data_IF_127392280448
#
_entry.id   IF_127392280448
#
_cell.length_a   1.000
_cell.length_b   1.000
_cell.length_c   1.000
_cell.angle_alpha   90.00
_cell.angle_beta   90.00
_cell.angle_gamma   90.00
#
_symmetry.space_group_name_H-M   'P 1'
#
loop_
_entity.id
_entity.type
_entity.pdbx_description
1 polymer ?
#
# COMPACT_ATOMS: atom_id res chain seq x y z
N UNK A 1 43.56 64.64 -9.74
CA UNK A 1 43.17 65.02 -11.17
C UNK A 1 43.33 63.50 -11.63
N UNK A 2 42.22 62.49 -11.31
CA UNK A 2 42.23 61.10 -12.16
C UNK A 2 41.33 61.10 -13.62
N UNK A 3 42.11 61.88 -14.97
CA UNK A 3 41.32 61.57 -15.93
C UNK A 3 40.82 59.98 -16.05
N UNK A 4 39.50 59.79 -16.24
CA UNK A 4 39.34 58.83 -17.02
C UNK A 4 38.91 59.13 -18.16
N UNK A 5 40.40 58.64 -19.12
CA UNK A 5 40.76 58.82 -20.48
C UNK A 5 39.57 57.91 -20.98
N UNK A 6 38.71 58.73 -21.87
CA UNK A 6 37.64 57.69 -22.51
C UNK A 6 38.61 57.60 -24.44
N UNK A 7 38.63 56.15 -24.00
CA UNK A 7 39.34 56.45 -25.69
C UNK A 7 38.09 56.31 -26.79
N UNK A 8 39.03 57.40 -27.90
CA UNK A 8 38.06 57.27 -28.95
C UNK A 8 36.91 56.23 -29.59
N UNK A 9 38.02 55.11 -29.22
CA UNK A 9 37.45 54.07 -30.06
C UNK A 9 37.64 52.51 -29.53
N UNK A 10 37.56 51.62 -30.19
CA UNK A 10 37.77 50.41 -28.74
C UNK A 10 38.85 49.68 -29.60
N UNK A 11 39.27 50.11 -30.98
CA UNK A 11 40.84 50.32 -31.51
C UNK A 11 42.03 51.01 -30.79
N UNK A 12 41.86 52.10 -30.26
CA UNK A 12 43.05 52.89 -29.86
C UNK A 12 43.31 52.19 -28.47
N UNK A 13 41.87 52.31 -27.83
CA UNK A 13 41.96 51.45 -26.30
C UNK A 13 42.67 49.79 -26.31
N UNK A 14 42.37 49.16 -27.66
CA UNK A 14 43.49 47.65 -27.55
C UNK A 14 44.23 48.43 -27.92
N UNK A 15 45.04 49.18 -28.57
CA UNK A 15 46.38 49.63 -28.90
C UNK A 15 47.20 49.77 -27.81
N UNK A 16 46.63 50.73 -27.08
CA UNK A 16 46.94 50.96 -26.03
C UNK A 16 47.27 49.83 -24.93
N UNK A 17 46.58 49.20 -24.66
CA UNK A 17 46.35 48.29 -23.82
C UNK A 17 47.80 46.74 -24.37
N UNK A 18 47.98 46.59 -25.42
CA UNK A 18 49.05 45.89 -26.32
C UNK A 18 50.22 46.83 -25.91
N UNK A 19 50.48 47.92 -25.57
CA UNK A 19 51.64 48.60 -25.91
C UNK A 19 51.94 48.49 -24.34
N UNK A 20 51.30 48.72 -23.44
CA UNK A 20 51.01 48.44 -21.95
C UNK A 20 51.41 47.73 -20.88
N UNK A 21 50.68 46.53 -21.87
CA UNK A 21 50.43 45.23 -20.92
C UNK A 21 51.70 43.76 -21.27
N UNK A 22 51.97 43.19 -20.16
CA UNK A 22 52.99 42.57 -20.43
C UNK A 22 52.46 40.65 -20.61
N UNK A 23 51.32 40.80 -21.55
CA UNK A 23 50.80 39.81 -21.89
C UNK A 23 51.21 39.36 -22.94
N UNK A 24 52.05 38.52 -23.52
CA UNK A 24 52.78 38.33 -24.70
C UNK A 24 51.81 38.08 -25.71
N UNK A 25 50.71 37.60 -25.71
CA UNK A 25 49.52 37.05 -26.28
C UNK A 25 49.09 38.16 -27.64
N UNK A 26 48.80 39.34 -26.28
CA UNK A 26 48.14 40.31 -27.18
C UNK A 26 48.52 41.42 -28.20
N UNK A 27 49.85 41.72 -27.65
CA UNK A 27 50.71 42.64 -29.03
C UNK A 27 51.22 41.45 -30.40
N UNK A 28 51.43 39.98 -30.26
CA UNK A 28 51.17 38.76 -31.15
C UNK A 28 50.02 39.17 -31.96
N UNK A 29 49.21 38.98 -31.46
CA UNK A 29 47.33 39.16 -32.14
C UNK A 29 46.86 40.47 -32.87
N UNK A 30 47.62 41.36 -31.72
CA UNK A 30 46.53 42.52 -32.57
C UNK A 30 47.67 43.42 -33.17
N UNK A 31 48.77 43.98 -32.47
CA UNK A 31 49.56 44.90 -32.87
C UNK A 31 50.88 44.54 -34.17
N UNK A 32 51.18 43.16 -34.26
CA UNK A 32 51.83 42.77 -35.77
C UNK A 32 51.30 42.38 -36.91
N UNK A 33 51.50 44.28 -37.15
CA UNK A 33 51.00 44.39 -38.84
C UNK A 33 52.26 44.12 -39.95
N UNK A 34 53.19 43.39 -39.68
CA UNK A 34 53.80 43.17 -40.98
C UNK A 34 54.20 41.65 -40.92
N UNK A 35 53.84 40.10 -40.14
CA UNK A 35 53.79 39.14 -40.43
C UNK A 35 52.78 38.54 -40.37
N UNK A 36 51.80 38.49 -41.25
CA UNK A 36 50.38 37.37 -41.50
C UNK A 36 49.85 36.29 -40.63
N UNK A 37 51.21 35.51 -41.02
CA UNK A 37 51.24 34.05 -40.82
C UNK A 37 51.36 34.21 -38.76
N UNK A 38 52.36 34.94 -38.67
CA UNK A 38 52.55 34.63 -36.86
C UNK A 38 51.15 35.29 -35.85
N UNK A 39 50.38 36.00 -36.81
CA UNK A 39 49.36 36.51 -36.24
C UNK A 39 47.87 35.49 -35.92
N UNK A 40 47.91 34.84 -37.90
CA UNK A 40 47.11 33.55 -37.87
C UNK A 40 47.93 32.25 -36.91
N UNK A 41 48.60 32.36 -36.81
CA UNK A 41 49.06 31.08 -35.56
C UNK A 41 48.39 31.44 -34.35
N UNK A 42 49.00 32.56 -33.66
CA UNK A 42 48.52 32.97 -32.39
C UNK A 42 47.32 33.56 -32.26
N UNK A 43 45.97 33.85 -33.01
CA UNK A 43 45.19 33.60 -33.40
C UNK A 43 44.09 32.70 -33.34
N UNK A 44 44.59 31.51 -34.24
CA UNK A 44 44.45 29.87 -33.76
C UNK A 44 45.05 29.28 -32.32
N UNK A 45 46.31 29.63 -32.16
CA UNK A 45 46.05 29.03 -30.75
C UNK A 45 44.94 29.56 -29.67
N UNK A 46 44.94 31.19 -29.75
CA UNK A 46 44.06 31.41 -28.59
C UNK A 46 42.45 30.89 -28.89
N UNK A 47 41.96 30.45 -30.18
CA UNK A 47 40.80 30.28 -30.68
C UNK A 47 40.72 28.93 -29.50
N UNK A 48 41.58 27.92 -30.08
CA UNK A 48 42.04 26.37 -29.40
C UNK A 48 41.69 26.23 -28.04
N UNK A 49 42.44 27.30 -27.40
CA UNK A 49 42.26 27.57 -25.77
C UNK A 49 40.78 27.79 -25.19
N UNK A 50 40.09 29.05 -26.23
CA UNK A 50 38.86 28.97 -25.97
C UNK A 50 37.72 27.63 -26.06
N UNK A 51 38.07 26.79 -26.71
CA UNK A 51 37.40 25.76 -27.43
C UNK A 51 37.33 25.02 -26.58
N UNK A 52 38.19 24.77 -25.78
CA UNK A 52 38.88 23.79 -24.49
C UNK A 52 38.09 24.24 -23.20
N UNK A 53 38.68 25.88 -23.04
CA UNK A 53 37.57 26.11 -22.05
C UNK A 53 36.45 25.88 -21.80
N UNK A 54 35.35 26.17 -23.11
CA UNK A 54 33.60 25.98 -23.19
C UNK A 54 33.59 24.69 -23.05
N UNK A 55 34.51 23.70 -24.00
CA UNK A 55 34.33 22.44 -23.83
C UNK A 55 33.97 22.15 -22.28
N UNK A 56 35.49 22.23 -21.70
CA UNK A 56 35.90 21.91 -19.75
C UNK A 56 34.07 22.67 -19.08
N UNK A 57 33.95 23.62 -19.87
CA UNK A 57 32.41 24.14 -18.59
C UNK A 57 31.72 23.35 -19.37
N UNK A 58 31.01 23.73 -20.19
CA UNK A 58 29.66 22.17 -20.78
C UNK A 58 30.18 20.95 -20.29
N UNK A 59 31.57 20.44 -19.82
CA UNK A 59 31.22 19.09 -19.16
C UNK A 59 31.14 19.39 -17.55
N UNK A 60 31.88 20.59 -17.19
CA UNK A 60 31.57 20.75 -15.84
C UNK A 60 30.02 21.54 -15.24
N UNK A 61 29.22 21.99 -16.38
CA UNK A 61 28.15 22.07 -16.31
C UNK A 61 27.16 20.55 -16.74
N UNK A 62 27.76 20.18 -17.66
CA UNK A 62 26.74 18.51 -17.07
C UNK A 62 26.83 18.00 -16.31
N UNK A 63 27.96 17.92 -15.61
CA UNK A 63 28.02 16.92 -14.46
C UNK A 63 27.51 17.51 -13.33
N UNK A 64 27.07 18.95 -13.27
CA UNK A 64 26.69 20.09 -12.10
C UNK A 64 25.07 19.35 -12.03
N UNK A 65 24.55 19.60 -13.73
CA UNK A 65 23.70 19.39 -14.25
C UNK A 65 22.40 17.92 -13.98
N UNK A 66 23.76 16.75 -13.96
CA UNK A 66 23.70 15.48 -13.40
C UNK A 66 22.91 14.96 -12.17
N UNK A 67 23.72 15.65 -11.66
CA UNK A 67 23.10 15.50 -9.97
C UNK A 67 23.54 13.94 -9.77
N UNK A 68 24.48 13.40 -9.60
CA UNK A 68 25.44 12.04 -9.91
C UNK A 68 25.16 12.07 -8.02
N UNK A 69 24.27 10.91 -7.13
CA UNK A 69 24.41 10.54 -5.71
C UNK A 69 25.43 9.48 -5.87
N UNK A 70 25.75 9.33 -4.48
CA UNK A 70 27.07 8.57 -4.04
C UNK A 70 26.42 7.73 -2.81
N UNK A 71 25.94 6.67 -3.08
CA UNK A 71 25.02 5.59 -1.93
C UNK A 71 26.42 4.81 -0.90
N UNK A 72 26.15 5.36 -0.04
CA UNK A 72 27.64 4.70 0.85
C UNK A 72 26.37 3.66 1.87
N UNK A 73 27.11 2.02 2.06
CA UNK A 73 26.40 1.51 2.91
C UNK A 73 26.94 0.94 3.64
N UNK A 74 26.41 1.48 5.04
CA UNK A 74 27.23 0.66 6.48
C UNK A 74 26.05 0.03 7.14
N UNK A 75 26.80 -1.03 8.09
CA UNK A 75 25.97 -1.52 8.82
C UNK A 75 26.08 -1.17 9.87
N UNK A 76 24.83 -1.04 11.00
CA UNK A 76 25.14 -0.74 12.52
C UNK A 76 24.50 -1.47 13.00
N UNK A 77 25.14 -2.11 14.29
CA UNK A 77 25.11 -2.92 15.23
C UNK A 77 24.52 -2.49 16.58
N UNK A 78 23.40 -1.24 15.81
CA UNK A 78 22.62 -1.08 17.19
C UNK A 78 21.29 -1.47 17.43
N UNK A 79 20.83 -1.06 18.82
CA UNK A 79 19.14 -1.50 18.55
C UNK A 79 18.35 -1.33 17.99
N UNK A 80 17.31 -2.02 17.30
CA UNK A 80 16.43 -1.60 16.31
C UNK A 80 14.72 -1.37 17.62
N UNK A 81 13.82 -0.24 16.73
CA UNK A 81 12.58 -0.56 17.15
C UNK A 81 11.94 -1.46 16.28
N UNK A 82 11.49 -2.34 17.79
CA UNK A 82 10.68 -3.64 16.99
C UNK A 82 9.09 -3.34 15.79
N UNK A 83 8.69 -3.30 14.98
CA UNK A 83 8.32 -3.12 14.17
C UNK A 83 6.64 -3.27 14.75
N UNK A 84 5.21 -2.51 14.07
CA UNK A 84 4.03 -3.01 14.76
C UNK A 84 3.75 -3.98 13.68
N UNK A 85 2.97 -5.09 14.48
CA UNK A 85 2.90 -6.29 14.02
C UNK A 85 1.05 -6.34 14.08
N UNK A 86 0.34 -6.37 13.21
CA UNK A 86 -1.11 -6.63 13.31
C UNK A 86 -1.51 -7.89 12.77
N UNK A 87 -2.20 -9.01 13.29
CA UNK A 87 -2.61 -9.97 13.00
C UNK A 87 -4.40 -10.16 13.25
N UNK A 88 -4.82 -10.60 12.35
CA UNK A 88 -5.83 -10.84 11.74
C UNK A 88 -6.71 -12.40 11.65
N UNK A 89 -7.93 -12.23 12.38
CA UNK A 89 -8.42 -13.54 11.87
C UNK A 89 -8.77 -13.12 10.16
N UNK A 90 -9.06 -14.38 9.61
CA UNK A 90 -9.82 -14.56 7.97
C UNK A 90 -11.17 -14.59 8.53
N UNK A 91 -11.51 -14.83 9.42
CA UNK A 91 -12.88 -14.99 9.60
C UNK A 91 -13.95 -13.92 10.32
N UNK A 92 -14.89 -13.32 9.69
CA UNK A 92 -15.90 -12.04 9.90
C UNK A 92 -16.93 -12.35 10.89
N UNK A 93 -17.06 -11.75 11.44
CA UNK A 93 -18.30 -11.73 12.99
C UNK A 93 -19.40 -11.52 11.81
N UNK A 94 -20.79 -12.36 11.97
CA UNK A 94 -21.79 -11.65 11.88
C UNK A 94 -22.22 -10.86 13.15
N UNK A 95 -22.56 -9.55 13.13
CA UNK A 95 -23.08 -8.43 14.25
C UNK A 95 -24.67 -9.26 13.94
N UNK A 96 -25.49 -9.11 14.99
CA UNK A 96 -27.07 -9.78 15.39
C UNK A 96 -27.57 -8.45 14.47
N UNK A 97 -27.12 -7.00 14.51
CA UNK A 97 -27.78 -5.78 14.34
C UNK A 97 -28.37 -6.22 13.08
N UNK A 98 -27.25 -6.89 11.70
CA UNK A 98 -27.08 -7.16 10.56
C UNK A 98 -27.61 -8.53 10.48
N UNK A 99 -27.81 -8.75 10.76
CA UNK A 99 -28.14 -11.11 10.90
C UNK A 99 -29.12 -11.02 9.81
N UNK A 100 -30.86 -10.26 10.06
CA UNK A 100 -31.62 -10.67 9.39
C UNK A 100 -31.40 -10.71 7.60
N UNK A 101 -30.35 -9.26 7.79
CA UNK A 101 -30.11 -8.76 6.00
C UNK A 101 -29.09 -10.01 5.43
N UNK A 102 -28.14 -10.28 6.85
CA UNK A 102 -26.73 -11.80 6.41
C UNK A 102 -27.56 -12.78 5.67
N UNK A 103 -28.59 -13.08 6.78
CA UNK A 103 -29.55 -14.68 6.00
C UNK A 103 -30.27 -13.95 4.95
N UNK A 104 -30.99 -13.00 4.37
CA UNK A 104 -31.40 -12.70 3.16
C UNK A 104 -30.52 -13.02 1.91
N UNK A 105 -28.88 -12.11 2.46
CA UNK A 105 -28.11 -12.50 1.31
C UNK A 105 -27.81 -13.92 1.06
N UNK A 106 -27.54 -14.64 2.29
CA UNK A 106 -27.38 -15.87 2.09
C UNK A 106 -28.39 -17.07 1.48
N UNK A 107 -29.77 -16.95 1.33
CA UNK A 107 -30.87 -17.14 0.66
C UNK A 107 -30.56 -16.78 -0.77
N UNK A 108 -30.39 -15.59 -0.87
CA UNK A 108 -30.20 -15.02 -2.86
C UNK A 108 -28.88 -15.59 -3.10
N UNK A 109 -27.99 -15.83 -2.66
CA UNK A 109 -26.58 -16.55 -2.79
C UNK A 109 -27.21 -18.32 -3.13
N UNK A 110 -27.78 -18.72 -2.22
CA UNK A 110 -28.16 -20.37 -2.78
C UNK A 110 -29.38 -20.34 -3.73
N UNK A 111 -29.76 -19.53 -3.96
CA UNK A 111 -30.80 -19.05 -5.24
C UNK A 111 -30.05 -19.02 -6.37
N UNK A 112 -29.18 -18.04 -6.30
CA UNK A 112 -28.02 -18.42 -7.72
C UNK A 112 -27.55 -19.27 -7.62
N UNK A 113 -27.14 -20.11 -6.88
CA UNK A 113 -26.39 -21.14 -6.80
C UNK A 113 -26.96 -21.83 -7.66
N UNK A 114 -28.14 -22.50 -7.04
CA UNK A 114 -29.17 -23.62 -7.44
C UNK A 114 -29.86 -23.10 -9.04
N UNK A 115 -30.27 -21.90 -9.41
CA UNK A 115 -30.56 -21.06 -10.88
C UNK A 115 -28.90 -21.52 -11.80
N UNK A 116 -27.81 -21.33 -11.72
CA UNK A 116 -26.74 -21.55 -12.14
C UNK A 116 -26.02 -22.60 -12.29
N UNK A 117 -25.82 -23.28 -11.25
CA UNK A 117 -25.86 -24.68 -11.87
C UNK A 117 -26.49 -25.89 -10.90
N UNK A 118 -27.35 -25.61 -10.80
CA UNK A 118 -28.63 -26.87 -10.31
C UNK A 118 -28.22 -27.17 -8.66
N UNK A 119 -27.26 -26.81 -8.14
CA UNK A 119 -26.54 -27.40 -6.73
C UNK A 119 -27.95 -27.48 -5.82
N UNK A 120 -28.33 -28.49 -5.80
CA UNK A 120 -29.78 -28.37 -4.51
C UNK A 120 -28.81 -28.24 -3.29
N UNK A 121 -28.77 -27.38 -3.04
CA UNK A 121 -27.51 -27.31 -1.60
C UNK A 121 -28.86 -27.59 -0.61
N UNK A 122 -28.17 -28.86 0.34
CA UNK A 122 -29.17 -29.04 1.46
C UNK A 122 -29.30 -28.28 2.62
N UNK A 123 -29.70 -27.17 2.77
CA UNK A 123 -29.80 -25.98 3.73
C UNK A 123 -28.96 -26.06 4.88
N UNK A 124 -27.26 -26.61 4.60
CA UNK A 124 -25.90 -26.77 5.50
C UNK A 124 -24.99 -26.53 5.28
N UNK A 125 -25.09 -25.24 4.05
CA UNK A 125 -23.62 -24.51 4.19
C UNK A 125 -23.72 -23.65 4.67
N UNK A 126 -25.19 -22.57 5.22
CA UNK A 126 -25.28 -21.60 5.86
C UNK A 126 -25.64 -21.54 7.26
N UNK A 127 -26.13 -22.90 7.48
CA UNK A 127 -26.69 -23.21 9.36
C UNK A 127 -25.40 -23.75 9.58
N UNK A 128 -24.44 -22.72 10.10
CA UNK A 128 -23.63 -22.89 11.07
C UNK A 128 -23.83 -22.45 12.28
N UNK A 129 -23.15 -22.72 13.34
CA UNK A 129 -23.89 -22.89 14.92
C UNK A 129 -23.62 -21.17 15.55
N UNK A 130 -24.37 -20.49 14.75
CA UNK A 130 -23.79 -18.84 14.83
C UNK A 130 -23.81 -18.37 16.11
N UNK A 131 -22.68 -18.04 16.89
CA UNK A 131 -22.62 -16.96 18.32
C UNK A 131 -22.41 -15.79 17.37
N UNK A 132 -24.09 -15.36 17.87
CA UNK A 132 -24.54 -14.08 17.42
C UNK A 132 -23.45 -12.76 18.48
N UNK A 133 -23.01 -12.11 17.63
CA UNK A 133 -22.66 -10.64 18.99
C UNK A 133 -23.74 -9.59 19.33
N UNK A 134 -24.22 -9.93 20.55
CA UNK A 134 -24.59 -8.50 21.18
C UNK A 134 -23.80 -7.35 20.84
N UNK A 135 -23.95 -6.15 20.56
CA UNK A 135 -23.72 -5.03 20.91
C UNK A 135 -24.85 -3.98 21.92
N UNK A 136 -24.63 -4.05 22.96
CA UNK A 136 -25.46 -3.03 23.84
C UNK A 136 -25.10 -1.54 23.59
N UNK A 137 -26.04 -1.27 23.73
CA UNK A 137 -26.21 0.13 23.74
C UNK A 137 -26.50 1.21 22.72
N UNK A 138 -27.00 0.42 21.19
CA UNK A 138 -27.60 0.67 20.16
C UNK A 138 -28.99 0.48 19.53
N UNK A 139 -30.04 0.65 21.03
CA UNK A 139 -31.25 -0.04 20.55
C UNK A 139 -32.34 1.23 20.17
N UNK A 140 -31.87 2.24 19.43
CA UNK A 140 -32.34 3.32 18.67
C UNK A 140 -31.53 3.67 17.51
N UNK A 141 -30.75 2.61 16.72
CA UNK A 141 -30.99 3.11 15.36
C UNK A 141 -32.02 2.63 14.60
N UNK A 142 -32.76 3.29 14.82
CA UNK A 142 -33.92 3.56 13.46
C UNK A 142 -33.31 3.11 12.08
N UNK A 143 -33.42 1.56 11.63
CA UNK A 143 -32.87 1.11 10.28
C UNK A 143 -33.08 1.66 9.20
N UNK A 144 -32.27 2.01 8.98
CA UNK A 144 -31.84 2.45 7.77
C UNK A 144 -32.72 2.21 6.59
N UNK A 145 -33.20 2.86 5.66
CA UNK A 145 -34.22 2.52 4.59
C UNK A 145 -33.42 1.62 3.32
N UNK A 146 -32.19 0.49 4.12
CA UNK A 146 -31.30 -0.27 3.13
C UNK A 146 -32.53 -1.09 3.19
N UNK A 147 -32.14 -1.89 1.93
CA UNK A 147 -33.37 -2.91 1.57
C UNK A 147 -31.87 -3.63 0.22
N UNK A 148 -31.86 -4.75 0.31
CA UNK A 148 -31.72 -5.65 -0.44
C UNK A 148 -32.03 -5.76 -1.62
N UNK A 149 -31.69 -5.55 -2.78
CA UNK A 149 -32.41 -5.83 -4.08
C UNK A 149 -32.09 -7.11 -4.48
N UNK A 150 -33.25 -7.34 -5.13
CA UNK A 150 -33.08 -8.77 -5.38
C UNK A 150 -33.03 -8.99 -6.81
N UNK A 151 -33.34 -7.34 -7.63
CA UNK A 151 -32.87 -7.71 -9.29
C UNK A 151 -31.81 -7.74 -9.34
N UNK A 152 -30.59 -7.56 -7.96
CA UNK A 152 -29.00 -7.70 -8.40
C UNK A 152 -28.85 -9.31 -8.22
N UNK A 153 -28.87 -9.76 -8.99
CA UNK A 153 -28.77 -11.37 -8.95
C UNK A 153 -27.28 -11.84 -10.16
N UNK A 154 -26.57 -13.10 -9.70
CA UNK A 154 -25.61 -13.23 -10.45
C UNK A 154 -26.46 -14.01 -11.87
N UNK A 155 -25.98 -13.26 -12.79
CA UNK A 155 -26.54 -13.98 -14.18
C UNK A 155 -25.40 -14.82 -15.41
N UNK A 156 -25.94 -15.81 -15.93
CA UNK A 156 -24.95 -16.56 -16.64
C UNK A 156 -25.25 -15.75 -18.56
N UNK A 157 -24.04 -15.30 -18.48
CA UNK A 157 -23.45 -14.90 -20.06
C UNK A 157 -22.90 -15.15 -20.88
N UNK A 158 -22.71 -15.14 -22.40
CA UNK A 158 -21.69 -15.75 -23.34
C UNK A 158 -21.14 -14.89 -23.84
N UNK A 159 -20.19 -14.51 -23.80
CA UNK A 159 -18.76 -13.62 -24.59
C UNK A 159 -18.41 -14.53 -25.61
N UNK A 160 -18.47 -14.00 -27.01
CA UNK A 160 -17.62 -14.49 -27.70
C UNK A 160 -16.18 -13.93 -28.01
N UNK A 161 -15.14 -14.96 -28.25
CA UNK A 161 -13.76 -14.44 -28.44
C UNK A 161 -13.32 -15.40 -28.96
N UNK A 162 -12.30 -15.07 -30.33
CA UNK A 162 -11.70 -15.78 -31.42
C UNK A 162 -12.64 -17.02 -32.14
N UNK A 163 -13.59 -16.74 -32.29
CA UNK A 163 -14.74 -17.73 -32.76
C UNK A 163 -15.41 -18.99 -31.93
N UNK A 164 -14.90 -18.58 -30.82
CA UNK A 164 -15.11 -19.47 -29.63
C UNK A 164 -16.48 -18.83 -28.42
N UNK A 165 -17.70 -19.54 -27.91
CA UNK A 165 -18.74 -19.02 -27.12
C UNK A 165 -17.75 -19.44 -25.94
N UNK A 166 -17.40 -18.26 -25.06
CA UNK A 166 -17.28 -18.95 -23.81
C UNK A 166 -18.55 -18.36 -22.66
N UNK A 167 -18.60 -19.18 -21.40
CA UNK A 167 -19.75 -19.35 -21.08
C UNK A 167 -18.75 -18.69 -19.79
N UNK A 168 -19.82 -16.85 -19.05
CA UNK A 168 -18.98 -16.64 -18.31
C UNK A 168 -20.30 -16.22 -17.27
N UNK A 169 -20.19 -15.67 -15.47
CA UNK A 169 -20.38 -15.56 -14.99
C UNK A 169 -20.16 -14.46 -14.68
N UNK A 170 -21.24 -12.98 -14.07
CA UNK A 170 -21.37 -11.80 -13.46
C UNK A 170 -22.41 -11.38 -13.28
N UNK A 171 -22.92 -10.10 -12.90
CA UNK A 171 -23.83 -8.58 -12.63
C UNK A 171 -23.77 -8.02 -13.31
N UNK A 172 -25.06 -7.11 -13.41
CA UNK A 172 -24.89 -5.86 -13.57
C UNK A 172 -25.12 -5.05 -12.72
N UNK A 173 -24.60 -3.82 -13.06
CA UNK A 173 -24.27 -2.50 -11.97
C UNK A 173 -24.96 -1.79 -13.10
N UNK A 174 -25.85 -0.58 -12.68
CA UNK A 174 -26.69 0.53 -13.24
C UNK A 174 -26.65 1.74 -12.41
N UNK A 175 -26.35 3.07 -12.90
CA UNK A 175 -26.52 3.88 -12.33
C UNK A 175 -28.12 4.64 -11.81
N UNK A 176 -28.32 5.89 -11.38
CA UNK A 176 -29.80 5.40 -10.63
C UNK A 176 -31.11 5.47 -11.53
N UNK A 177 -30.70 5.78 -12.74
CA UNK A 177 -31.58 6.29 -13.74
C UNK A 177 -31.91 4.88 -14.68
N UNK A 178 -31.17 3.71 -14.30
CA UNK A 178 -31.28 2.54 -15.24
C UNK A 178 -30.19 2.65 -16.87
N UNK A 179 -30.42 4.14 -17.33
CA UNK A 179 -29.67 4.09 -18.09
C UNK A 179 -28.33 3.80 -18.77
N UNK A 180 -27.53 4.10 -17.56
CA UNK A 180 -26.32 3.25 -17.97
C UNK A 180 -25.70 2.39 -16.96
N UNK A 181 -25.68 0.92 -17.88
CA UNK A 181 -24.98 -0.20 -17.09
C UNK A 181 -24.16 -0.70 -17.46
N UNK A 182 -23.19 -1.30 -16.24
CA UNK A 182 -22.17 -1.87 -16.50
C UNK A 182 -21.89 -3.39 -16.13
N UNK A 183 -21.50 -4.28 -17.34
CA UNK A 183 -21.54 -5.91 -16.78
C UNK A 183 -19.90 -6.19 -15.78
N UNK A 184 -20.28 -6.46 -14.64
CA UNK A 184 -19.10 -7.09 -14.04
C UNK A 184 -18.81 -9.36 -14.65
N UNK A 185 -17.74 -9.43 -14.99
CA UNK A 185 -18.20 -10.70 -16.02
C UNK A 185 -16.41 -11.15 -15.26
N UNK A 186 -17.00 -12.33 -14.88
CA UNK A 186 -15.77 -13.50 -14.19
C UNK A 186 -15.83 -14.81 -15.39
N UNK A 187 -14.83 -15.19 -15.69
CA UNK A 187 -14.41 -16.88 -15.51
C UNK A 187 -14.87 -17.81 -14.85
N UNK A 188 -14.37 -17.41 -13.61
CA UNK A 188 -14.88 -18.70 -12.67
C UNK A 188 -16.06 -18.42 -11.94
N UNK A 189 -17.31 -19.39 -12.03
CA UNK A 189 -18.21 -18.79 -10.85
C UNK A 189 -18.17 -18.90 -9.21
N UNK A 190 -16.69 -19.39 -8.98
CA UNK A 190 -16.60 -19.20 -7.92
C UNK A 190 -16.24 -17.52 -6.95
N UNK A 191 -15.14 -17.48 -8.37
CA UNK A 191 -15.07 -15.56 -8.62
C UNK A 191 -15.94 -14.77 -8.53
N UNK A 192 -16.80 -15.27 -9.34
CA UNK A 192 -18.31 -14.33 -9.59
C UNK A 192 -19.10 -14.48 -8.69
N UNK A 193 -19.20 -15.52 -7.48
CA UNK A 193 -20.08 -15.77 -6.10
C UNK A 193 -19.42 -14.65 -5.37
N UNK A 194 -18.32 -14.87 -4.80
CA UNK A 194 -17.49 -14.17 -4.16
C UNK A 194 -17.16 -12.79 -4.00
N UNK A 195 -17.19 -12.53 -5.44
CA UNK A 195 -17.13 -10.98 -5.36
C UNK A 195 -18.28 -10.25 -5.43
N UNK A 196 -19.66 -11.29 -5.91
CA UNK A 196 -21.01 -10.55 -5.53
C UNK A 196 -21.14 -10.63 -4.28
N UNK A 197 -21.09 -12.16 -3.21
CA UNK A 197 -21.86 -12.11 -2.14
C UNK A 197 -20.42 -10.83 -1.00
N UNK A 198 -19.03 -10.91 -1.29
CA UNK A 198 -18.53 -9.70 -1.12
C UNK A 198 -19.13 -8.09 -1.30
N UNK A 199 -19.73 -7.54 -2.17
CA UNK A 199 -20.25 -6.28 -2.49
C UNK A 199 -21.84 -5.99 -1.81
N UNK A 200 -22.40 -7.15 -1.78
CA UNK A 200 -23.60 -6.88 -1.06
C UNK A 200 -23.12 -7.00 0.82
N UNK A 201 -22.45 -7.60 1.28
CA UNK A 201 -21.78 -7.49 2.47
C UNK A 201 -21.24 -6.44 2.82
N UNK A 202 -20.22 -5.52 2.17
CA UNK A 202 -19.88 -4.25 2.23
C UNK A 202 -20.88 -3.44 2.71
N UNK A 203 -21.82 -3.51 2.09
CA UNK A 203 -23.16 -2.81 1.81
C UNK A 203 -24.11 -2.89 2.92
N UNK A 204 -24.13 -4.20 3.55
CA UNK A 204 -24.94 -4.08 4.99
C UNK A 204 -24.20 -4.02 5.73
N UNK A 205 -22.43 -4.20 5.88
CA UNK A 205 -21.71 -3.83 7.20
C UNK A 205 -21.84 -2.15 6.80
N UNK A 206 -21.48 -1.48 6.09
CA UNK A 206 -21.74 0.00 5.88
C UNK A 206 -22.89 0.75 6.94
N UNK A 207 -24.12 0.18 7.22
CA UNK A 207 -24.70 0.19 8.03
C UNK A 207 -24.83 0.39 9.62
N UNK A 208 -23.79 -0.58 10.32
CA UNK A 208 -23.01 -0.71 11.16
C UNK A 208 -22.38 1.08 12.00
N UNK A 209 -22.64 1.56 12.77
CA UNK A 209 -21.82 3.19 12.91
C UNK A 209 -20.46 2.16 13.79
N UNK A 210 -19.80 2.86 12.91
CA UNK A 210 -18.17 3.06 13.38
C UNK A 210 -17.61 3.24 14.78
N UNK A 211 -18.69 3.97 15.48
CA UNK A 211 -18.65 3.68 17.25
C UNK A 211 -19.04 2.35 17.45
N UNK A 212 -19.17 1.41 17.21
CA UNK A 212 -19.59 -0.06 18.01
C UNK A 212 -18.10 -0.39 18.88
N UNK A 213 -18.59 0.46 20.25
CA UNK A 213 -17.64 -0.24 21.16
C UNK A 213 -17.32 -1.33 21.41
N UNK A 214 -17.10 -2.43 20.67
CA UNK A 214 -17.09 -3.56 20.82
C UNK A 214 -16.27 -3.68 22.19
N UNK A 215 -15.87 -2.42 22.89
CA UNK A 215 -15.35 -2.44 24.31
C UNK A 215 -16.02 -2.95 25.37
N UNK A 216 -17.22 -3.67 25.68
CA UNK A 216 -18.44 -4.63 26.58
C UNK A 216 -18.85 -5.77 26.29
N UNK A 217 -17.73 -6.42 24.94
CA UNK A 217 -18.53 -7.78 25.39
C UNK A 217 -16.93 -8.23 25.85
N UNK A 218 -16.51 -8.54 26.43
CA UNK A 218 -15.57 -8.95 27.49
C UNK A 218 -15.49 -10.49 27.25
N UNK A 219 -15.50 -10.98 26.17
CA UNK A 219 -15.10 -12.26 25.98
C UNK A 219 -14.06 -12.36 24.67
N UNK A 220 -12.68 -12.24 24.50
CA UNK A 220 -11.64 -12.37 25.08
C UNK A 220 -10.44 -12.59 24.27
N UNK A 221 -9.21 -12.10 24.24
CA UNK A 221 -8.34 -12.34 23.68
C UNK A 221 -8.12 -13.58 23.20
N UNK A 222 -8.76 -14.75 24.38
CA UNK A 222 -8.46 -16.12 24.24
C UNK A 222 -9.12 -16.51 22.71
N UNK A 223 -9.72 -16.20 21.63
CA UNK A 223 -10.47 -16.47 20.91
C UNK A 223 -9.60 -16.83 19.58
N UNK A 224 -8.68 -15.76 19.45
CA UNK A 224 -7.50 -15.87 18.40
C UNK A 224 -6.06 -16.14 19.34
N UNK A 225 -5.67 -15.05 20.31
CA UNK A 225 -4.70 -15.24 20.84
C UNK A 225 -4.39 -15.71 22.07
N UNK A 226 -3.89 -17.21 21.61
CA UNK A 226 -3.87 -18.40 23.15
C UNK A 226 -2.85 -17.96 23.96
N UNK A 227 -1.44 -17.10 23.53
CA UNK A 227 -0.27 -16.74 24.43
C UNK A 227 0.40 -16.05 23.54
N UNK A 228 0.83 -14.65 24.03
CA UNK A 228 1.40 -13.69 23.52
C UNK A 228 3.03 -13.58 24.72
N UNK A 229 4.35 -13.66 24.25
CA UNK A 229 5.51 -13.59 24.64
C UNK A 229 6.35 -12.59 23.88
N UNK A 230 6.99 -11.62 24.44
CA UNK A 230 7.79 -10.35 23.82
C UNK A 230 9.41 -10.65 24.83
N UNK A 231 10.46 -10.46 24.27
CA UNK A 231 11.44 -10.65 25.22
C UNK A 231 11.49 -11.29 25.83
N UNK A 232 10.98 -12.81 25.93
CA UNK A 232 10.74 -13.78 26.88
C UNK A 232 9.45 -13.39 28.21
N UNK A 233 9.26 -12.31 28.26
CA UNK A 233 7.91 -11.68 28.99
C UNK A 233 6.55 -11.63 28.36
N UNK A 234 5.38 -12.04 29.01
CA UNK A 234 4.42 -12.09 29.08
C UNK A 234 3.66 -10.12 28.46
N UNK A 235 3.00 -10.22 27.16
CA UNK A 235 2.65 -9.27 26.71
C UNK A 235 1.44 -8.69 27.79
N UNK A 236 1.13 -7.46 27.53
CA UNK A 236 0.13 -7.00 28.38
C UNK A 236 -0.90 -6.56 27.49
N UNK A 237 -2.25 -5.92 27.93
CA UNK A 237 -3.40 -5.96 27.58
C UNK A 237 -3.35 -4.59 26.88
N UNK A 238 -2.24 -3.42 27.66
CA UNK A 238 -2.46 -2.08 26.84
C UNK A 238 -0.82 -2.38 25.33
N UNK A 239 -0.69 -3.25 25.10
CA UNK A 239 0.61 -3.67 24.21
C UNK A 239 -0.21 -3.65 23.25
N UNK A 240 -1.25 -4.24 22.60
CA UNK A 240 -1.82 -4.59 21.69
C UNK A 240 -3.23 -3.54 21.42
N UNK A 241 -3.75 -2.88 20.38
CA UNK A 241 -5.09 -2.60 20.01
C UNK A 241 -5.91 -3.27 19.26
N UNK A 242 -7.02 -3.39 19.53
CA UNK A 242 -8.05 -4.61 18.81
C UNK A 242 -8.97 -3.47 18.11
N UNK A 243 -9.13 -4.22 16.70
CA UNK A 243 -9.82 -3.12 15.90
C UNK A 243 -10.70 -4.48 15.00
N UNK A 244 -11.53 -4.15 14.63
CA UNK A 244 -12.62 -4.86 13.60
C UNK A 244 -12.90 -4.79 12.29
N UNK A 245 -11.60 -5.61 11.02
CA UNK A 245 -11.91 -5.83 9.86
C UNK A 245 -12.82 -6.11 8.86
N UNK A 246 -13.57 -5.62 7.85
CA UNK A 246 -14.84 -5.74 7.69
C UNK A 246 -14.62 -7.22 6.43
N UNK A 247 -13.67 -7.09 6.18
CA UNK A 247 -13.06 -8.60 5.29
C UNK A 247 -12.79 -9.81 6.03
N UNK A 248 -11.91 -9.22 6.77
CA UNK A 248 -11.06 -10.02 7.92
C UNK A 248 -11.87 -10.34 9.73
N UNK A 249 -12.48 -9.67 9.91
CA UNK A 249 -12.29 -9.61 11.47
C UNK A 249 -11.99 -9.13 12.04
N UNK A 250 -11.62 -9.80 13.10
CA UNK A 250 -11.02 -9.35 14.67
C UNK A 250 -9.64 -9.43 14.28
N UNK A 251 -8.86 -8.13 14.44
CA UNK A 251 -7.92 -7.84 14.07
C UNK A 251 -7.34 -7.14 15.72
N UNK A 252 -6.07 -7.55 15.74
CA UNK A 252 -4.85 -7.06 16.89
C UNK A 252 -3.63 -6.55 16.26
N UNK A 253 -3.18 -5.04 16.57
CA UNK A 253 -2.01 -4.78 16.31
C UNK A 253 -1.29 -4.19 17.57
N UNK A 254 0.00 -5.08 17.55
CA UNK A 254 0.56 -5.05 18.44
C UNK A 254 1.64 -4.12 18.52
N UNK A 255 2.53 -3.07 19.24
CA UNK A 255 3.08 -2.55 19.34
C UNK A 255 3.01 -0.77 18.76
N UNK A 256 1.75 -0.87 18.78
CA UNK A 256 1.03 0.42 18.02
C UNK A 256 1.05 1.85 18.44
N UNK A 257 0.32 2.05 19.52
CA UNK A 257 0.65 3.03 20.39
C UNK A 257 1.07 2.98 21.71
N UNK A 258 2.65 3.86 21.65
CA UNK A 258 3.42 4.29 21.94
C UNK A 258 3.30 4.80 23.34
N UNK A 259 2.38 4.54 24.26
CA UNK A 259 2.12 4.46 25.75
C UNK A 259 2.66 4.16 26.97
N UNK A 260 4.02 3.22 26.33
CA UNK A 260 5.10 2.96 27.22
C UNK A 260 5.98 3.20 26.15
N UNK A 261 7.71 2.63 26.23
CA UNK A 261 8.63 2.93 25.30
C UNK A 261 8.30 2.06 24.17
N UNK A 262 8.22 2.65 23.16
CA UNK A 262 7.98 0.96 22.37
C UNK A 262 9.22 0.11 22.22
N UNK A 263 8.91 -1.41 21.60
CA UNK A 263 9.86 -2.28 21.80
C UNK A 263 11.03 -2.50 21.49
N UNK A 264 11.57 -2.91 21.73
CA UNK A 264 13.82 -2.43 20.74
C UNK A 264 14.08 -4.09 20.79
N UNK A 265 14.40 -4.27 20.03
CA UNK A 265 15.11 -5.58 19.34
C UNK A 265 16.49 -5.27 19.75
N UNK A 266 16.93 -5.50 21.04
CA UNK A 266 18.58 -5.44 21.20
C UNK A 266 19.18 -6.30 20.81
N UNK A 267 18.56 -7.69 20.91
CA UNK A 267 19.53 -8.60 20.71
C UNK A 267 18.93 -9.58 18.94
N UNK A 268 19.34 -10.04 18.48
CA UNK A 268 18.82 -11.21 17.47
C UNK A 268 18.14 -12.18 17.99
N UNK A 269 17.31 -12.92 17.81
CA UNK A 269 17.37 -14.55 18.21
C UNK A 269 15.73 -14.77 17.91
N UNK A 270 15.27 -15.81 18.29
CA UNK A 270 13.70 -16.46 18.88
C UNK A 270 13.49 -15.80 19.46
N UNK A 271 14.02 -16.26 20.97
CA UNK A 271 13.70 -15.70 22.04
C UNK A 271 13.32 -14.65 22.66
N UNK A 272 14.00 -13.44 21.75
CA UNK A 272 14.07 -12.30 22.19
C UNK A 272 13.33 -11.07 20.90
N UNK A 273 11.82 -12.12 20.25
CA UNK A 273 11.30 -11.57 19.49
C UNK A 273 10.30 -11.81 20.03
N UNK A 274 9.22 -11.49 19.13
CA UNK A 274 7.64 -11.40 19.34
C UNK A 274 7.17 -12.95 18.79
N UNK A 275 6.52 -13.83 20.30
CA UNK A 275 6.24 -15.32 20.31
C UNK A 275 4.87 -15.18 20.28
N UNK A 276 3.91 -15.89 19.45
CA UNK A 276 2.59 -15.81 19.27
C UNK A 276 2.00 -17.41 19.41
N UNK A 277 1.21 -17.44 20.08
CA UNK A 277 0.57 -18.53 20.01
C UNK A 277 -1.33 -18.52 19.63
N UNK A 278 -1.68 -18.58 18.63
CA UNK A 278 -2.72 -18.54 17.80
C UNK A 278 -3.90 -19.58 17.74
N UNK A 279 -4.71 -19.01 17.94
CA UNK A 279 -6.16 -19.99 17.45
C UNK A 279 -6.86 -19.41 16.19
N UNK A 280 -6.45 -20.43 15.35
CA UNK A 280 -7.37 -20.32 14.00
C UNK A 280 -8.46 -21.36 14.05
N UNK A 281 -9.41 -20.41 13.61
CA UNK A 281 -11.35 -21.04 13.57
C UNK A 281 -11.06 -21.63 12.22
N UNK A 282 -11.34 -22.99 11.76
CA UNK A 282 -11.83 -23.86 10.88
C UNK A 282 -13.53 -24.13 10.64
N UNK A 283 -14.02 -22.97 11.72
CA UNK A 283 -15.40 -23.28 11.17
C UNK A 283 -15.66 -22.01 10.69
N UNK A 284 -15.74 -21.61 9.64
CA UNK A 284 -16.55 -19.99 9.27
C UNK A 284 -17.83 -19.55 9.43
N UNK A 285 -17.79 -18.42 9.98
CA UNK A 285 -19.21 -17.89 10.32
C UNK A 285 -19.78 -17.41 8.68
N UNK A 286 -19.15 -17.08 7.78
CA UNK A 286 -19.41 -16.32 6.68
C UNK A 286 -18.87 -17.25 5.57
N UNK A 287 -19.03 -18.30 4.79
CA UNK A 287 -18.75 -19.45 4.12
C UNK A 287 -18.25 -19.05 2.61
N UNK A 288 -19.17 -17.51 2.27
CA UNK A 288 -18.71 -17.19 0.79
C UNK A 288 -18.48 -16.46 0.79
N UNK A 289 -17.43 -15.29 2.44
CA UNK A 289 -16.63 -14.60 2.65
C UNK A 289 -15.10 -15.16 2.81
N UNK A 290 -15.10 -16.05 4.17
CA UNK A 290 -13.87 -16.65 4.61
C UNK A 290 -13.78 -17.72 3.94
N UNK A 291 -13.37 -17.99 2.91
CA UNK A 291 -12.78 -19.16 2.42
C UNK A 291 -11.24 -20.07 2.48
N UNK A 292 -10.83 -18.85 3.26
CA UNK A 292 -9.32 -19.91 3.38
C UNK A 292 -9.20 -19.55 5.20
N UNK A 293 -8.76 -20.96 5.47
CA UNK A 293 -8.72 -20.69 7.20
C UNK A 293 -7.02 -21.02 7.80
N UNK A 294 -7.28 -19.66 8.88
CA UNK A 294 -5.40 -19.07 9.00
C UNK A 294 -5.65 -18.23 9.58
N UNK A 295 -4.65 -17.39 9.68
CA UNK A 295 -4.37 -15.61 10.36
C UNK A 295 -4.10 -15.25 9.68
N UNK A 296 -3.96 -13.72 9.14
CA UNK A 296 -3.23 -12.76 8.24
C UNK A 296 -2.60 -11.98 8.91
N UNK A 297 -1.21 -12.02 8.62
CA UNK A 297 0.12 -11.31 9.39
C UNK A 297 0.24 -10.17 8.68
N UNK A 298 0.91 -9.02 8.75
CA UNK A 298 1.29 -7.48 8.41
C UNK A 298 2.30 -7.36 9.53
N UNK A 299 3.45 -6.51 9.01
CA UNK A 299 4.36 -6.20 9.82
C UNK A 299 4.80 -4.51 9.20
N UNK A 300 4.62 -3.68 9.76
CA UNK A 300 4.53 -2.14 8.93
C UNK A 300 5.28 -1.02 10.04
N UNK A 301 5.36 0.10 9.88
CA UNK A 301 6.04 1.05 10.55
C UNK A 301 4.51 1.22 11.86
N UNK A 302 5.17 1.99 13.06
CA UNK A 302 4.28 2.26 14.29
C UNK A 302 3.51 3.04 13.68
N UNK A 303 3.37 4.20 12.71
CA UNK A 303 2.61 4.86 11.91
C UNK A 303 1.95 4.91 10.77
N UNK A 304 1.84 3.68 10.50
CA UNK A 304 1.11 3.28 9.48
C UNK A 304 -0.05 2.57 9.79
N UNK A 305 -1.14 2.85 9.12
CA UNK A 305 -2.32 2.21 9.34
C UNK A 305 -1.89 0.92 8.61
N UNK A 306 -2.68 -0.07 8.83
CA UNK A 306 -2.19 -2.21 8.79
C UNK A 306 -3.37 -1.81 7.35
N UNK A 307 -2.65 -2.02 5.71
CA UNK A 307 -3.14 -2.13 4.74
C UNK A 307 -3.19 -3.64 3.95
N UNK A 308 -3.82 -4.62 5.31
CA UNK A 308 -4.14 -6.19 5.11
C UNK A 308 -4.43 -6.86 3.88
N UNK A 309 -5.17 -6.05 3.10
CA UNK A 309 -5.46 -6.22 1.77
C UNK A 309 -3.97 -6.43 0.69
N UNK A 310 -3.20 -5.65 1.02
CA UNK A 310 -1.93 -5.31 -0.02
C UNK A 310 -0.72 -5.89 0.52
N UNK A 311 -0.70 -5.94 1.78
CA UNK A 311 0.76 -5.92 2.58
C UNK A 311 0.63 -6.59 3.38
N UNK A 312 -0.40 -7.91 3.63
CA UNK A 312 -0.64 -9.31 4.75
C UNK A 312 -0.54 -10.36 3.86
N UNK A 313 0.23 -11.52 4.63
CA UNK A 313 0.24 -12.69 4.30
C UNK A 313 -0.28 -13.76 5.09
N UNK A 314 -0.70 -14.81 4.62
CA UNK A 314 -1.52 -15.29 5.75
C UNK A 314 -0.38 -16.97 5.87
N UNK A 315 -0.80 -17.27 7.33
CA UNK A 315 -0.53 -18.22 8.13
C UNK A 315 -1.39 -19.69 8.24
N UNK A 316 -0.33 -20.48 7.83
CA UNK A 316 -1.37 -22.11 7.55
C UNK A 316 -1.96 -22.43 9.39
N UNK A 317 -2.65 -22.72 9.94
CA UNK A 317 -3.05 -23.60 11.15
C UNK A 317 -2.46 -24.75 11.09
N UNK A 318 -1.98 -25.17 12.48
CA UNK A 318 -1.17 -26.21 13.11
C UNK A 318 0.31 -26.79 12.62
N UNK A 319 0.99 -25.40 12.09
CA UNK A 319 2.50 -25.37 12.06
C UNK A 319 3.08 -24.29 12.94
N UNK A 320 4.44 -24.18 13.07
CA UNK A 320 4.90 -22.82 13.87
C UNK A 320 5.60 -22.45 12.64
N UNK A 321 5.48 -21.45 12.56
CA UNK A 321 5.89 -20.25 11.65
C UNK A 321 7.26 -19.11 12.15
N UNK A 322 8.09 -19.44 11.86
CA UNK A 322 9.31 -18.77 12.12
C UNK A 322 9.77 -17.54 10.77
N UNK A 323 8.95 -16.08 11.49
CA UNK A 323 9.67 -15.13 10.76
C UNK A 323 10.31 -14.08 10.92
N UNK A 324 11.46 -14.09 9.89
CA UNK A 324 12.57 -13.17 10.05
C UNK A 324 12.24 -12.07 9.21
N UNK A 325 12.47 -10.55 10.30
CA UNK A 325 12.22 -9.14 9.98
C UNK A 325 14.07 -8.91 9.40
N UNK A 326 14.20 -8.34 8.50
CA UNK A 326 15.48 -7.27 7.86
C UNK A 326 15.02 -6.04 7.36
N UNK A 327 15.19 -5.26 7.86
CA UNK A 327 15.01 -3.50 8.17
C UNK A 327 16.49 -3.11 7.14
#
# INVERSE_FOLDING_TARGET
>A
EGLIEFYGSFQEMFEFFCKNTTIHGTIRLVCSGKNRLKTAFWTGLLLASFGVLYWQFALMFSQFWAYPVVLTMSMHSEPKMFPAVTICNLDPYRFELVSEHLEQLDRMAEESLTFLYGINTSARLFHTRDRKIHVQGLANLSSSGFKLSHNFSLLRMSEFRAGKRHSRVGFQLCNSTGGNCFYKTYSSGMDAILEWYRFHYMNIMAQLPVIINISRHQEQLEDMVYSCQYDGEPCRPSDYVHFHHPVFGSCYTFNSQGTDPFWTATKPGIPYGLSLILRAEQRDHIPLLSTVAGVRVMIHSHNQTPFLEHEGFDIRPGIATAIAIRQ
#
